data_IF_475974017727
#
_entry.id   IF_475974017727
#
_cell.length_a   1.000
_cell.length_b   1.000
_cell.length_c   1.000
_cell.angle_alpha   90.00
_cell.angle_beta   90.00
_cell.angle_gamma   90.00
#
_symmetry.space_group_name_H-M   'P 1'
#
loop_
_entity.id
_entity.type
_entity.pdbx_description
1 polymer ?
#
# COMPACT_ATOMS: atom_id res chain seq x y z
N UNK A 1 4.05 -10.42 9.51
CA UNK A 1 4.45 -11.54 9.24
C UNK A 1 5.33 -11.44 8.14
N UNK A 2 6.79 -11.77 8.46
CA UNK A 2 7.47 -11.98 7.38
C UNK A 2 7.90 -13.69 7.01
N UNK A 3 7.73 -13.83 5.94
CA UNK A 3 8.26 -14.84 4.98
C UNK A 3 9.36 -14.99 4.12
N UNK A 4 10.07 -15.79 3.91
CA UNK A 4 11.32 -15.90 3.05
C UNK A 4 10.55 -17.33 1.86
N UNK A 5 11.07 -16.74 0.51
CA UNK A 5 11.00 -17.42 -0.51
C UNK A 5 11.75 -17.32 -1.05
N UNK A 6 12.87 -18.52 -1.63
CA UNK A 6 13.41 -18.64 -2.40
C UNK A 6 14.55 -17.16 -2.51
N UNK A 7 15.11 -17.46 -0.54
CA UNK A 7 16.18 -16.28 -0.07
C UNK A 7 16.00 -14.49 -0.46
N UNK A 8 14.52 -14.47 -0.60
CA UNK A 8 13.89 -13.30 -0.45
C UNK A 8 12.90 -12.87 0.58
N UNK A 9 12.82 -11.44 1.42
CA UNK A 9 12.47 -12.01 2.49
C UNK A 9 10.96 -11.05 1.96
N UNK A 10 9.62 -10.95 2.73
CA UNK A 10 8.52 -10.59 2.13
C UNK A 10 7.61 -10.12 3.71
N UNK A 11 7.52 -8.93 4.15
CA UNK A 11 6.35 -8.59 5.11
C UNK A 11 5.23 -8.74 4.94
N UNK A 12 4.49 -9.59 5.36
CA UNK A 12 2.93 -9.19 5.34
C UNK A 12 2.49 -8.57 6.06
N UNK A 13 1.68 -7.30 5.45
CA UNK A 13 0.97 -6.80 6.31
C UNK A 13 -0.77 -6.55 6.61
N UNK A 14 -1.25 -6.43 7.87
CA UNK A 14 -3.00 -6.51 7.89
C UNK A 14 -3.56 -5.64 7.53
N UNK A 15 -3.09 -4.61 6.98
CA UNK A 15 -3.57 -3.74 5.86
C UNK A 15 -4.16 -4.16 4.46
N UNK A 16 -3.21 -5.32 4.28
CA UNK A 16 -3.40 -6.29 2.90
C UNK A 16 -1.92 -5.98 1.96
N UNK A 17 -1.43 -4.90 2.66
CA UNK A 17 -0.02 -4.74 1.98
C UNK A 17 1.20 -5.61 1.93
N UNK A 18 2.22 -5.90 1.38
CA UNK A 18 3.01 -7.22 1.46
C UNK A 18 4.28 -6.04 0.63
N UNK A 19 5.95 -6.24 1.17
CA UNK A 19 6.41 -5.62 1.26
C UNK A 19 7.30 -6.69 0.71
N UNK A 20 8.25 -6.31 -0.41
CA UNK A 20 9.17 -6.94 -0.91
C UNK A 20 10.99 -6.35 -0.48
N UNK A 21 11.90 -7.22 0.35
CA UNK A 21 12.84 -6.37 0.91
C UNK A 21 13.69 -5.85 0.00
N UNK A 22 13.94 -6.75 -0.13
CA UNK A 22 15.46 -6.76 -1.47
C UNK A 22 15.01 -6.12 -2.82
N UNK A 23 13.84 -5.53 -3.38
CA UNK A 23 13.54 -5.16 -4.33
C UNK A 23 13.07 -3.77 -3.98
N UNK A 24 12.14 -3.25 -2.46
CA UNK A 24 12.09 -2.29 -1.97
C UNK A 24 10.36 -1.83 -2.67
N UNK A 25 10.37 -3.07 -3.16
CA UNK A 25 8.64 -2.81 -3.99
C UNK A 25 7.23 -3.04 -2.78
N UNK A 26 6.54 -2.24 -2.87
CA UNK A 26 5.36 -2.59 -1.62
C UNK A 26 4.21 -2.90 -2.45
N UNK A 27 3.54 -3.78 -2.78
CA UNK A 27 2.47 -4.47 -2.84
C UNK A 27 0.93 -4.46 -2.07
N UNK A 28 0.44 -3.43 -2.72
CA UNK A 28 -0.82 -2.75 -2.46
C UNK A 28 -2.06 -3.79 -2.68
N UNK A 29 -2.80 -4.83 -1.98
CA UNK A 29 -4.38 -5.16 -2.42
C UNK A 29 -5.68 -4.83 -2.38
N UNK A 30 -5.43 -3.83 -0.95
CA UNK A 30 -6.16 -3.11 -0.27
C UNK A 30 -7.17 -2.44 -1.73
N UNK A 31 -8.55 -2.56 -1.97
CA UNK A 31 -8.87 -1.91 -2.72
C UNK A 31 -9.38 -0.65 -2.79
N UNK A 32 -9.54 -0.23 -1.28
CA UNK A 32 -10.04 0.90 -0.62
C UNK A 32 -8.57 1.97 -0.74
N UNK A 33 -7.63 1.37 -0.49
CA UNK A 33 -6.25 2.20 -0.81
C UNK A 33 -5.59 2.24 -1.86
N UNK A 34 -6.35 1.19 -2.86
CA UNK A 34 -5.70 1.75 -4.02
C UNK A 34 -6.50 2.89 -4.58
N UNK A 35 -8.06 3.01 -4.33
CA UNK A 35 -8.59 3.94 -5.21
C UNK A 35 -8.34 5.10 -4.42
N UNK A 36 -7.77 5.33 -3.32
CA UNK A 36 -7.62 6.51 -3.20
C UNK A 36 -6.11 6.81 -3.65
N UNK A 37 -5.58 5.95 -3.73
CA UNK A 37 -4.20 6.68 -4.69
C UNK A 37 -4.38 7.20 -5.94
N UNK A 38 -5.56 6.40 -6.27
CA UNK A 38 -5.90 6.74 -8.29
C UNK A 38 -6.77 8.22 -7.93
N UNK A 39 -7.89 8.08 -7.17
CA UNK A 39 -7.91 9.79 -6.87
C UNK A 39 -7.02 10.86 -6.57
N UNK A 40 -5.97 10.78 -5.60
CA UNK A 40 -5.14 11.52 -5.18
C UNK A 40 -4.10 11.84 -6.34
N UNK A 41 -3.77 10.49 -7.42
CA UNK A 41 -2.80 11.21 -8.48
C UNK A 41 -3.24 11.84 -9.86
N UNK A 42 -4.95 11.84 -9.60
CA UNK A 42 -5.86 12.83 -10.84
C UNK A 42 -6.51 13.70 -9.87
N UNK A 43 -5.73 14.65 -9.28
CA UNK A 43 -6.07 15.68 -8.16
C UNK A 43 -7.47 15.57 -7.99
N UNK A 44 -8.29 14.93 -7.66
CA UNK A 44 -9.84 14.65 -7.37
C UNK A 44 -9.68 15.16 -5.82
N UNK A 45 -10.61 15.57 -5.22
CA UNK A 45 -10.95 15.93 -4.38
C UNK A 45 -11.35 14.75 -3.17
N UNK A 46 -11.16 14.56 -1.75
CA UNK A 46 -11.80 13.11 -1.23
C UNK A 46 -13.02 13.77 -0.65
N UNK A 47 -14.18 13.90 -1.09
CA UNK A 47 -15.29 14.72 0.03
C UNK A 47 -15.82 14.05 1.40
N UNK A 48 -15.80 12.56 1.39
CA UNK A 48 -15.98 12.02 2.36
C UNK A 48 -15.27 11.67 3.55
N UNK A 49 -15.64 11.81 4.94
CA UNK A 49 -14.83 11.28 5.97
C UNK A 49 -14.25 9.98 6.33
N UNK A 50 -14.44 9.06 5.54
CA UNK A 50 -14.71 7.51 5.47
C UNK A 50 -13.23 7.35 4.78
N UNK A 51 -13.28 8.62 3.15
CA UNK A 51 -12.31 8.56 2.92
C UNK A 51 -11.06 8.83 2.60
N UNK A 52 -11.27 10.02 3.57
CA UNK A 52 -10.04 10.60 4.48
C UNK A 52 -9.38 9.59 5.66
N UNK A 53 -10.30 8.35 6.24
CA UNK A 53 -9.74 8.02 6.89
C UNK A 53 -8.84 6.52 6.26
N UNK A 54 -9.35 6.47 5.14
CA UNK A 54 -8.62 5.05 4.38
C UNK A 54 -7.30 6.22 3.62
N UNK A 55 -7.62 7.35 3.01
CA UNK A 55 -6.59 8.00 2.94
C UNK A 55 -5.28 7.81 3.83
N UNK A 56 -5.30 7.85 5.45
CA UNK A 56 -4.27 8.23 6.22
C UNK A 56 -3.85 6.63 6.20
N UNK A 57 -4.81 5.62 6.75
CA UNK A 57 -3.96 4.39 6.53
C UNK A 57 -3.20 3.85 5.23
N UNK A 58 -3.45 4.69 4.02
CA UNK A 58 -2.60 4.19 3.29
C UNK A 58 -1.48 5.12 3.45
N UNK A 59 -1.16 6.59 3.56
CA UNK A 59 0.21 7.01 4.72
C UNK A 59 0.52 6.45 5.31
N UNK A 60 0.15 5.72 6.18
CA UNK A 60 0.70 5.27 7.66
C UNK A 60 1.75 3.66 6.78
N UNK A 61 0.74 2.98 6.08
CA UNK A 61 1.31 2.15 5.31
C UNK A 61 2.95 2.64 4.40
N UNK A 62 2.97 3.82 3.56
CA UNK A 62 3.71 4.22 2.99
C UNK A 62 4.89 4.51 3.73
N UNK A 63 4.66 5.05 5.04
CA UNK A 63 5.79 5.82 5.91
C UNK A 63 6.38 3.90 6.36
N UNK A 64 5.43 3.18 6.90
CA UNK A 64 6.41 2.07 7.65
C UNK A 64 7.33 1.04 6.67
N UNK A 65 6.91 1.27 5.42
CA UNK A 65 7.73 0.67 4.72
C UNK A 65 8.94 1.23 3.64
N UNK A 66 9.95 1.36 3.58
CA UNK A 66 10.75 1.95 3.01
C UNK A 66 11.21 1.61 1.57
N UNK A 67 9.43 1.68 0.59
CA UNK A 67 9.80 0.95 -0.79
C UNK A 67 10.07 2.25 -1.78
N UNK A 68 10.80 1.58 -2.77
CA UNK A 68 11.05 2.46 -3.77
C UNK A 68 9.85 2.77 -5.08
N UNK A 69 9.31 1.62 -5.31
CA UNK A 69 8.22 1.26 -5.90
C UNK A 69 6.73 0.85 -5.69
N UNK A 70 5.84 1.16 -5.61
CA UNK A 70 4.68 0.92 -4.94
C UNK A 70 3.67 0.21 -6.34
N UNK A 71 3.35 -0.68 -6.17
CA UNK A 71 2.25 -1.77 -7.05
C UNK A 71 0.82 -2.15 -6.51
N UNK A 72 -0.04 -1.32 -7.33
CA UNK A 72 -1.66 -1.45 -6.37
C UNK A 72 -1.98 -3.34 -7.02
N UNK A 73 -2.61 -3.93 -6.60
CA UNK A 73 -2.89 -5.23 -7.22
C UNK A 73 -4.66 -5.24 -7.34
N UNK A 74 -4.89 -4.15 -7.78
CA UNK A 74 -6.41 -4.06 -7.63
C UNK A 74 -6.78 -5.04 -8.42
N UNK A 75 -8.49 -5.29 -8.77
CA UNK A 75 -8.48 -5.46 -10.03
C UNK A 75 -8.78 -5.08 -10.72
#
# INVERSE_FOLDING_TARGET
MRININNQNFVLHQSGAAFWEEKKILFISDLHLGKIAHFRKHGMAIPEKALFENFTRLNEVLDLFDSETIIFLGD
#
